data_IF_820346038949
#
_entry.id   IF_820346038949
#
_cell.length_a   1.000
_cell.length_b   1.000
_cell.length_c   1.000
_cell.angle_alpha   90.00
_cell.angle_beta   90.00
_cell.angle_gamma   90.00
#
_symmetry.space_group_name_H-M   'P 1'
#
loop_
_entity.id
_entity.type
_entity.pdbx_description
1 polymer ?
#
# COMPACT_ATOMS: atom_id res chain seq x y z
N UNK A 1 53.58 4.81 30.81
CA UNK A 1 52.60 4.67 29.87
C UNK A 1 52.58 3.06 30.06
N UNK A 2 51.19 2.20 30.36
CA UNK A 2 51.07 1.08 30.21
C UNK A 2 50.74 0.60 28.70
N UNK A 3 50.84 -0.76 28.42
CA UNK A 3 50.31 -0.76 26.94
C UNK A 3 48.95 -1.20 26.35
N UNK A 4 48.32 -1.08 27.59
CA UNK A 4 46.47 -0.91 27.64
C UNK A 4 46.11 0.68 27.12
N UNK A 5 47.08 1.52 27.43
CA UNK A 5 47.18 2.84 27.21
C UNK A 5 47.11 3.21 25.81
N UNK A 6 48.34 2.81 25.23
CA UNK A 6 48.32 2.05 23.81
C UNK A 6 47.37 2.16 23.06
N UNK A 7 47.19 0.57 23.27
CA UNK A 7 46.27 0.15 22.26
C UNK A 7 45.08 0.20 22.47
N UNK A 8 44.42 1.16 23.56
CA UNK A 8 43.32 2.50 23.55
C UNK A 8 43.49 3.34 22.57
N UNK A 9 44.43 3.96 22.56
CA UNK A 9 44.41 4.84 21.53
C UNK A 9 44.92 4.18 20.17
N UNK A 10 45.84 2.83 19.85
CA UNK A 10 45.87 2.57 18.69
C UNK A 10 44.36 2.32 18.55
N UNK A 11 43.36 1.73 18.93
CA UNK A 11 41.90 1.05 18.72
C UNK A 11 41.07 2.74 18.39
N UNK A 12 41.00 3.83 18.90
CA UNK A 12 40.31 4.91 19.12
C UNK A 12 40.94 5.83 17.30
N UNK A 13 41.81 5.75 17.55
CA UNK A 13 42.68 6.49 15.69
C UNK A 13 42.17 4.99 14.91
N UNK A 14 41.94 4.10 15.56
CA UNK A 14 41.99 2.88 14.00
C UNK A 14 40.63 2.75 13.64
N UNK A 15 39.61 3.40 14.45
CA UNK A 15 37.85 3.09 14.79
C UNK A 15 37.57 4.84 13.65
N UNK A 16 38.43 5.70 13.79
CA UNK A 16 37.99 7.19 13.34
C UNK A 16 39.07 6.94 11.81
N UNK A 17 39.29 6.07 11.57
CA UNK A 17 39.89 5.89 10.20
C UNK A 17 39.03 5.06 8.82
N UNK A 18 38.33 4.75 9.72
CA UNK A 18 37.07 3.77 8.53
C UNK A 18 36.40 4.53 8.13
N UNK A 19 35.84 4.90 7.10
CA UNK A 19 34.58 5.45 6.33
C UNK A 19 33.66 4.53 6.49
N UNK A 20 32.52 4.67 6.96
CA UNK A 20 31.50 3.81 7.20
C UNK A 20 30.66 3.84 5.89
N UNK A 21 30.97 2.12 4.87
CA UNK A 21 30.01 1.97 4.01
C UNK A 21 28.77 2.39 4.10
N UNK A 22 28.09 2.78 3.54
CA UNK A 22 26.58 3.32 2.96
C UNK A 22 26.21 1.39 3.20
N UNK A 23 25.07 2.13 4.28
CA UNK A 23 24.44 0.57 5.09
C UNK A 23 23.75 0.08 3.79
N UNK A 24 24.16 -1.22 3.54
CA UNK A 24 23.41 -2.13 2.74
C UNK A 24 21.94 -2.33 3.21
N UNK A 25 21.25 -2.42 4.02
CA UNK A 25 20.25 -3.03 4.84
C UNK A 25 19.26 -1.74 5.48
N UNK A 26 19.07 -0.90 4.55
CA UNK A 26 18.01 0.44 5.15
C UNK A 26 16.87 0.25 5.17
N UNK A 27 16.31 -1.15 5.39
CA UNK A 27 15.54 -1.86 5.59
C UNK A 27 15.41 -2.09 7.29
N UNK A 28 16.63 -2.52 8.10
CA UNK A 28 16.88 -2.57 9.04
C UNK A 28 16.91 -1.36 9.64
N UNK A 29 17.59 -0.54 8.92
CA UNK A 29 17.96 1.19 10.12
C UNK A 29 16.41 1.68 10.68
N UNK A 30 15.86 1.72 9.36
CA UNK A 30 14.23 1.92 9.82
C UNK A 30 13.30 1.65 10.68
N UNK A 31 13.61 -0.08 10.83
CA UNK A 31 12.88 -0.60 11.65
C UNK A 31 13.49 -0.61 13.22
N UNK A 32 14.65 -0.78 13.22
CA UNK A 32 15.37 0.13 14.50
C UNK A 32 15.08 1.38 15.07
N UNK A 33 14.98 2.75 13.66
CA UNK A 33 14.56 3.14 14.62
C UNK A 33 13.00 3.76 14.81
N UNK A 34 12.39 2.82 14.66
CA UNK A 34 10.85 2.14 15.48
C UNK A 34 11.12 1.49 16.55
N UNK A 35 12.21 1.06 16.87
CA UNK A 35 12.33 0.25 17.61
C UNK A 35 13.10 1.14 18.82
N UNK A 36 14.24 2.38 17.83
CA UNK A 36 15.19 3.09 19.36
C UNK A 36 13.53 3.31 19.80
N UNK A 37 13.08 4.56 19.34
CA UNK A 37 11.56 5.10 19.92
C UNK A 37 11.22 4.86 21.30
N UNK A 38 10.94 3.40 20.94
CA UNK A 38 9.79 2.83 22.20
C UNK A 38 10.62 2.23 23.13
N UNK A 39 12.19 2.23 23.11
CA UNK A 39 13.40 1.70 24.16
C UNK A 39 13.43 2.76 25.27
N UNK A 40 12.91 3.88 24.91
CA UNK A 40 13.21 5.50 25.66
C UNK A 40 12.11 4.91 26.60
N UNK A 41 10.65 4.37 27.34
CA UNK A 41 9.60 3.77 28.08
C UNK A 41 10.22 3.02 29.04
N UNK A 42 11.34 2.15 28.80
CA UNK A 42 11.96 1.08 30.22
C UNK A 42 13.20 0.54 29.44
N UNK A 43 13.89 1.79 30.94
CA UNK A 43 15.17 1.80 31.08
C UNK A 43 15.77 1.43 31.99
N UNK A 44 15.90 0.29 32.55
CA UNK A 44 16.66 0.72 34.22
C UNK A 44 17.05 -0.81 34.36
N UNK A 45 17.82 -1.53 33.29
CA UNK A 45 18.35 -2.99 33.34
C UNK A 45 19.01 -3.41 32.11
N UNK A 46 19.64 -2.52 31.41
CA UNK A 46 20.71 -2.63 30.55
C UNK A 46 21.71 -2.34 30.01
N UNK A 47 22.68 -2.65 31.21
CA UNK A 47 23.95 -1.78 30.49
C UNK A 47 25.33 -2.98 30.21
N UNK A 48 24.60 -4.16 30.99
CA UNK A 48 25.63 -5.33 30.96
C UNK A 48 25.94 -6.47 29.85
N UNK A 49 24.71 -5.99 28.51
CA UNK A 49 24.45 -6.70 27.19
C UNK A 49 25.42 -6.47 26.36
N UNK A 50 26.51 -5.01 26.54
CA UNK A 50 26.66 -4.56 25.12
C UNK A 50 28.16 -4.77 24.67
N UNK A 51 28.77 -5.41 25.71
CA UNK A 51 30.27 -5.96 25.39
C UNK A 51 30.47 -7.62 24.74
N UNK A 52 29.32 -8.01 24.84
CA UNK A 52 29.40 -9.83 24.12
C UNK A 52 29.15 -9.59 22.16
N UNK A 53 28.25 -8.52 21.91
CA UNK A 53 27.61 -8.69 20.42
C UNK A 53 28.84 -8.44 19.40
N UNK A 54 29.90 -7.78 19.73
CA UNK A 54 30.99 -7.63 18.71
C UNK A 54 31.71 -8.82 18.60
N UNK A 55 31.63 -10.11 19.16
CA UNK A 55 32.66 -11.52 19.20
C UNK A 55 31.89 -12.18 18.27
N UNK A 56 30.64 -12.00 18.00
CA UNK A 56 29.53 -13.48 17.69
C UNK A 56 29.39 -13.64 16.20
N UNK A 57 29.85 -12.36 15.23
CA UNK A 57 29.18 -12.44 13.98
C UNK A 57 30.62 -13.25 12.72
N UNK A 58 31.77 -13.61 13.80
CA UNK A 58 32.33 -14.60 13.02
C UNK A 58 32.77 -16.12 13.20
N UNK A 59 31.45 -16.38 13.62
CA UNK A 59 31.34 -18.01 13.74
C UNK A 59 32.54 -19.67 14.26
N UNK A 60 33.35 -18.53 14.98
CA UNK A 60 34.51 -18.91 15.69
C UNK A 60 34.28 -19.76 17.57
N UNK A 61 33.30 -19.16 17.82
CA UNK A 61 32.64 -19.95 19.27
C UNK A 61 31.99 -20.28 19.03
N UNK A 62 30.98 -21.46 19.48
CA UNK A 62 29.85 -22.09 19.61
C UNK A 62 29.18 -21.18 20.99
N UNK A 63 28.13 -20.22 21.12
CA UNK A 63 27.75 -19.49 21.97
C UNK A 63 27.32 -20.96 23.34
N UNK A 64 27.43 -20.66 24.38
CA UNK A 64 27.45 -21.91 25.62
C UNK A 64 25.98 -21.51 25.80
N UNK A 65 25.36 -22.65 25.67
CA UNK A 65 23.79 -23.00 26.01
C UNK A 65 23.10 -22.57 27.13
N UNK A 66 23.89 -21.58 27.89
CA UNK A 66 22.78 -21.03 29.26
C UNK A 66 22.48 -19.80 28.17
N UNK A 67 22.73 -19.32 27.36
CA UNK A 67 22.58 -17.55 26.43
C UNK A 67 21.09 -17.45 26.85
N UNK A 68 20.94 -16.49 27.40
CA UNK A 68 18.92 -16.65 27.60
C UNK A 68 18.64 -15.92 26.46
N UNK A 69 17.96 -16.30 25.62
CA UNK A 69 17.52 -16.07 24.17
C UNK A 69 16.46 -14.55 24.27
N UNK A 70 17.06 -13.73 23.56
CA UNK A 70 16.36 -12.32 23.24
C UNK A 70 14.59 -12.73 23.25
N UNK A 71 13.94 -13.26 24.34
CA UNK A 71 12.09 -13.26 24.12
C UNK A 71 11.90 -12.02 23.74
N UNK A 72 11.69 -11.75 22.94
CA UNK A 72 10.59 -11.02 22.51
C UNK A 72 9.02 -11.98 22.80
N UNK A 73 8.22 -11.53 23.71
CA UNK A 73 7.53 -12.28 23.98
C UNK A 73 6.65 -11.72 22.92
N UNK A 74 5.85 -12.69 22.26
CA UNK A 74 4.68 -12.05 21.38
C UNK A 74 3.69 -11.34 22.11
N UNK A 75 3.08 -10.08 21.35
CA UNK A 75 2.17 -10.11 22.11
C UNK A 75 1.01 -10.40 22.35
N UNK A 76 0.38 -10.64 23.18
CA UNK A 76 -0.89 -11.05 23.12
C UNK A 76 -1.81 -9.80 23.17
N UNK A 77 -2.49 -10.51 21.82
CA UNK A 77 -3.84 -9.63 21.26
C UNK A 77 -5.12 -9.45 21.92
N UNK A 78 -5.91 -8.58 21.56
CA UNK A 78 -7.22 -8.85 22.03
C UNK A 78 -7.82 -10.03 21.06
N UNK A 79 -7.53 -10.30 19.75
CA UNK A 79 -7.82 -11.31 18.73
C UNK A 79 -7.12 -12.41 19.17
N UNK A 80 -5.88 -12.23 19.54
CA UNK A 80 -5.28 -14.22 20.49
C UNK A 80 -5.67 -14.48 21.80
N UNK A 81 -6.16 -13.73 22.63
CA UNK A 81 -7.14 -13.58 23.89
C UNK A 81 -8.50 -14.23 23.42
N UNK A 82 -9.54 -13.84 22.79
CA UNK A 82 -10.89 -14.11 22.52
C UNK A 82 -10.88 -15.62 22.04
N UNK A 83 -12.29 -16.39 22.56
CA UNK A 83 -12.20 -18.01 21.81
C UNK A 83 -12.18 -18.25 20.20
N UNK A 84 -12.06 -19.63 19.93
CA UNK A 84 -12.09 -19.30 18.47
C UNK A 84 -13.58 -19.26 17.94
N UNK A 85 -13.28 -18.20 16.88
CA UNK A 85 -14.78 -17.86 15.98
C UNK A 85 -15.17 -18.64 14.80
N UNK A 86 -16.13 -18.90 13.96
CA UNK A 86 -16.82 -19.15 12.90
C UNK A 86 -18.01 -20.91 13.17
N UNK A 87 -18.09 -21.35 12.17
CA UNK A 87 -19.07 -22.42 12.25
C UNK A 87 -18.47 -24.00 12.14
N UNK A 88 -16.84 -23.58 12.32
CA UNK A 88 -15.97 -24.60 12.92
C UNK A 88 -15.22 -24.34 14.20
N UNK A 89 -15.24 -23.92 15.25
CA UNK A 89 -15.00 -23.71 16.00
C UNK A 89 -15.17 -24.76 17.30
N UNK A 90 -16.22 -25.26 17.01
CA UNK A 90 -16.21 -26.63 18.04
C UNK A 90 -15.47 -27.72 17.53
N UNK A 91 -15.20 -27.61 16.09
CA UNK A 91 -14.58 -29.39 15.26
C UNK A 91 -13.01 -29.09 15.65
N UNK A 92 -13.32 -29.65 17.06
CA UNK A 92 -11.54 -30.07 17.55
C UNK A 92 -10.79 -31.32 16.83
N UNK A 93 -11.72 -31.82 16.23
CA UNK A 93 -10.72 -33.04 15.20
C UNK A 93 -10.33 -32.37 13.78
N UNK A 94 -11.03 -31.28 13.20
CA UNK A 94 -10.20 -30.62 12.38
C UNK A 94 -9.14 -29.39 12.87
N UNK A 95 -9.55 -28.45 13.86
CA UNK A 95 -8.82 -27.94 14.97
C UNK A 95 -7.37 -28.03 14.72
N UNK A 96 -7.46 -29.45 15.44
CA UNK A 96 -5.88 -30.11 15.74
C UNK A 96 -5.24 -30.49 14.55
N UNK A 97 -5.79 -31.33 13.74
CA UNK A 97 -5.63 -31.65 12.35
C UNK A 97 -4.87 -30.25 12.09
N UNK A 98 -5.15 -28.94 12.07
CA UNK A 98 -4.95 -27.96 11.46
C UNK A 98 -3.22 -28.00 11.98
N UNK A 99 -3.42 -27.84 13.36
CA UNK A 99 -2.03 -27.12 14.36
C UNK A 99 -1.08 -28.40 13.95
N UNK A 100 -1.50 -29.63 13.59
CA UNK A 100 -0.36 -30.69 12.87
C UNK A 100 0.48 -30.30 12.20
N UNK A 101 -0.36 -29.87 10.73
CA UNK A 101 -0.35 -29.60 9.17
C UNK A 101 0.52 -28.36 8.96
N UNK A 102 0.27 -27.26 10.03
CA UNK A 102 0.74 -26.03 9.56
C UNK A 102 2.44 -26.08 9.58
N UNK A 103 3.08 -25.70 8.76
CA UNK A 103 4.65 -25.87 8.69
C UNK A 103 5.68 -25.13 9.28
N UNK A 104 6.91 -25.13 9.27
CA UNK A 104 7.73 -23.72 9.33
C UNK A 104 7.51 -22.93 8.25
N UNK A 105 7.72 -21.82 9.01
CA UNK A 105 7.74 -20.54 7.45
C UNK A 105 9.03 -20.52 7.37
N UNK A 106 8.72 -20.70 6.09
CA UNK A 106 9.99 -20.02 4.77
C UNK A 106 10.35 -18.36 4.29
N UNK A 107 10.99 -17.98 4.67
CA UNK A 107 11.41 -16.41 4.27
C UNK A 107 12.66 -16.68 3.52
N UNK A 108 12.67 -15.67 2.25
CA UNK A 108 13.82 -15.63 1.74
C UNK A 108 15.49 -15.65 2.25
N UNK A 109 15.82 -16.81 2.75
CA UNK A 109 17.25 -16.83 3.15
C UNK A 109 17.17 -17.49 5.01
N UNK A 110 15.49 -17.38 5.70
CA UNK A 110 15.36 -17.57 7.13
C UNK A 110 14.40 -18.69 7.06
N UNK A 111 14.28 -19.72 7.58
CA UNK A 111 13.41 -20.48 8.37
C UNK A 111 13.39 -20.03 9.86
N UNK A 112 11.75 -19.82 9.74
CA UNK A 112 11.11 -19.61 11.18
C UNK A 112 10.34 -20.38 11.48
N UNK A 113 10.83 -21.58 12.31
CA UNK A 113 10.50 -22.45 12.95
C UNK A 113 9.40 -22.71 14.12
N UNK A 114 8.19 -23.13 14.04
CA UNK A 114 7.45 -23.24 15.22
C UNK A 114 7.68 -23.61 16.60
N UNK A 115 7.68 -22.15 17.35
CA UNK A 115 8.22 -22.99 18.83
C UNK A 115 7.80 -23.90 19.60
N UNK A 116 6.31 -23.88 19.97
CA UNK A 116 5.55 -25.01 19.96
C UNK A 116 3.91 -25.49 18.82
N UNK A 117 3.51 -26.63 18.45
CA UNK A 117 2.68 -26.55 17.96
C UNK A 117 1.40 -26.70 18.48
N UNK A 118 1.69 -27.15 20.13
CA UNK A 118 0.31 -26.79 21.14
C UNK A 118 0.32 -25.86 21.44
N UNK A 119 1.25 -24.40 21.36
CA UNK A 119 0.79 -23.14 21.37
C UNK A 119 0.16 -22.54 20.32
N UNK A 120 -0.17 -23.10 19.21
CA UNK A 120 -0.91 -22.60 17.88
C UNK A 120 -2.47 -21.93 18.54
N UNK A 121 -2.65 -21.13 18.25
CA UNK A 121 -4.28 -20.79 18.88
C UNK A 121 -4.50 -20.18 17.13
N UNK A 122 -5.82 -21.22 16.79
CA UNK A 122 -7.11 -20.90 16.12
C UNK A 122 -7.61 -19.86 16.46
N UNK A 123 -7.50 -18.34 15.69
CA UNK A 123 -8.82 -17.37 16.33
C UNK A 123 -10.12 -17.60 15.70
N UNK A 124 -10.20 -18.09 14.52
CA UNK A 124 -11.09 -17.88 13.62
C UNK A 124 -10.77 -19.10 12.44
N UNK A 125 -12.09 -19.87 12.13
CA UNK A 125 -12.44 -20.99 11.73
C UNK A 125 -13.87 -21.60 11.37
N UNK A 126 -13.89 -21.72 9.87
CA UNK A 126 -15.35 -21.46 8.97
C UNK A 126 -15.28 -22.22 7.61
N UNK A 127 -16.20 -22.47 7.22
CA UNK A 127 -16.84 -22.66 6.33
C UNK A 127 -17.70 -22.07 5.44
N UNK A 128 -16.99 -20.97 4.44
CA UNK A 128 -17.68 -19.37 3.70
C UNK A 128 -17.40 -19.98 2.40
N UNK A 129 -18.91 -19.61 1.76
CA UNK A 129 -18.96 -20.38 0.32
C UNK A 129 -18.43 -21.33 0.20
N UNK A 130 -17.70 -21.40 -0.51
CA UNK A 130 -16.75 -22.58 -1.28
C UNK A 130 -15.52 -22.76 -0.49
N UNK A 131 -15.18 -22.13 -0.09
CA UNK A 131 -13.94 -21.99 1.35
C UNK A 131 -14.25 -22.61 2.71
N UNK A 132 -13.15 -23.54 2.90
CA UNK A 132 -12.75 -23.50 4.47
C UNK A 132 -11.77 -22.61 4.50
N UNK A 133 -11.93 -21.99 5.67
CA UNK A 133 -10.77 -20.16 6.08
C UNK A 133 -10.71 -21.22 7.62
N UNK A 134 -9.53 -20.73 7.93
CA UNK A 134 -8.99 -20.77 9.21
C UNK A 134 -7.60 -19.59 9.58
N UNK A 135 -7.89 -18.80 10.50
CA UNK A 135 -6.79 -17.48 11.07
C UNK A 135 -5.79 -18.15 12.03
N UNK A 136 -4.62 -18.77 12.33
CA UNK A 136 -4.10 -19.51 12.97
C UNK A 136 -2.75 -18.18 13.84
N UNK A 137 -2.90 -18.06 14.39
CA UNK A 137 -1.47 -17.27 15.46
C UNK A 137 -0.36 -18.88 15.89
N UNK A 138 0.98 -18.11 15.15
CA UNK A 138 1.62 -19.01 15.00
C UNK A 138 2.92 -18.62 15.97
N UNK A 139 3.21 -19.53 17.06
CA UNK A 139 4.41 -18.84 17.84
C UNK A 139 5.30 -19.52 16.82
N UNK A 140 6.68 -18.06 16.63
CA UNK A 140 7.80 -18.79 15.63
C UNK A 140 9.29 -18.71 16.14
N UNK A 141 10.05 -18.72 15.81
CA UNK A 141 11.59 -18.59 16.61
C UNK A 141 12.23 -18.83 15.11
N UNK A 142 13.75 -17.94 15.54
CA UNK A 142 14.98 -18.19 14.63
C UNK A 142 16.21 -18.34 15.25
N UNK A 143 16.42 -19.19 15.46
CA UNK A 143 17.66 -19.64 16.76
C UNK A 143 17.11 -19.04 17.76
N UNK A 144 17.74 -17.90 18.55
CA UNK A 144 17.33 -17.25 20.07
C UNK A 144 16.29 -16.12 19.52
N UNK A 145 15.89 -15.92 18.34
CA UNK A 145 14.93 -14.72 17.92
C UNK A 145 13.75 -15.06 17.80
N UNK A 146 12.99 -14.55 19.02
CA UNK A 146 11.22 -15.40 18.83
C UNK A 146 10.62 -14.51 18.65
N UNK A 147 9.07 -15.00 17.35
CA UNK A 147 8.42 -13.73 16.64
C UNK A 147 6.77 -14.44 16.78
N UNK A 148 5.86 -13.69 16.06
CA UNK A 148 4.28 -14.39 16.08
C UNK A 148 3.68 -13.95 14.70
N UNK A 149 3.41 -14.69 14.14
CA UNK A 149 2.40 -14.48 12.49
C UNK A 149 1.01 -14.90 12.91
N UNK A 150 0.32 -13.92 12.24
CA UNK A 150 -1.55 -14.68 11.87
C UNK A 150 -1.21 -14.90 10.45
N UNK A 151 -1.80 -16.45 10.11
CA UNK A 151 -1.53 -16.59 8.91
C UNK A 151 -2.81 -17.62 8.88
N UNK A 152 -3.66 -17.31 7.64
CA UNK A 152 -4.43 -17.34 6.81
C UNK A 152 -4.27 -18.63 6.32
N UNK A 153 -5.60 -19.90 5.93
CA UNK A 153 -5.26 -20.85 5.76
C UNK A 153 -6.59 -21.05 4.86
N UNK A 154 -6.47 -21.80 3.90
CA UNK A 154 -7.42 -21.65 2.90
C UNK A 154 -7.51 -23.31 2.46
N UNK A 155 -8.68 -23.70 1.83
CA UNK A 155 -9.10 -24.99 1.18
C UNK A 155 -10.27 -25.05 0.79
N UNK A 156 -10.54 -26.22 0.10
CA UNK A 156 -12.41 -26.20 -0.62
C UNK A 156 -13.30 -26.33 0.79
N UNK A 157 -14.02 -26.09 0.89
CA UNK A 157 -15.47 -26.40 1.48
C UNK A 157 -15.35 -27.54 2.08
N UNK A 158 -16.01 -27.86 3.45
CA UNK A 158 -15.43 -29.17 4.16
C UNK A 158 -14.17 -29.90 3.85
N UNK A 159 -13.18 -29.86 3.16
CA UNK A 159 -11.63 -29.86 3.22
C UNK A 159 -11.28 -30.53 4.62
N UNK A 160 -10.68 -31.95 4.74
CA UNK A 160 -9.49 -31.91 5.93
C UNK A 160 -8.50 -31.17 6.32
N UNK A 161 -7.78 -31.36 7.04
CA UNK A 161 -6.81 -29.79 7.14
C UNK A 161 -5.43 -30.41 6.78
N UNK A 162 -5.65 -31.49 6.08
CA UNK A 162 -4.26 -31.58 5.31
C UNK A 162 -4.32 -31.04 3.95
N UNK A 163 -5.31 -31.04 3.54
CA UNK A 163 -5.66 -30.06 2.17
C UNK A 163 -5.72 -28.49 2.34
N UNK A 164 -5.08 -27.69 3.58
CA UNK A 164 -5.15 -26.53 4.02
C UNK A 164 -3.85 -25.79 3.03
N UNK A 165 -4.21 -24.85 2.40
CA UNK A 165 -3.02 -24.30 2.12
C UNK A 165 -2.79 -23.04 3.03
N UNK A 166 -1.33 -22.33 3.03
CA UNK A 166 -1.11 -21.17 3.20
C UNK A 166 -1.78 -20.07 2.26
N UNK A 167 -2.46 -18.87 2.75
CA UNK A 167 -3.22 -18.24 1.89
C UNK A 167 -2.65 -16.61 1.96
N UNK A 168 -2.06 -16.24 3.55
CA UNK A 168 -1.61 -15.35 3.76
C UNK A 168 -1.29 -14.61 5.07
N UNK A 169 -0.30 -13.82 5.20
CA UNK A 169 0.09 -13.88 6.24
C UNK A 169 0.34 -12.65 6.99
N UNK A 170 -0.12 -12.40 8.22
CA UNK A 170 0.12 -10.83 8.52
C UNK A 170 1.21 -10.74 10.19
N UNK A 171 1.65 -9.77 10.18
CA UNK A 171 2.19 -9.45 11.73
C UNK A 171 1.56 -10.24 13.30
N UNK A 172 1.89 -11.16 14.14
CA UNK A 172 0.85 -11.91 15.31
C UNK A 172 0.60 -10.61 16.28
N UNK A 173 1.47 -9.14 16.12
CA UNK A 173 0.56 -8.02 16.49
C UNK A 173 -0.55 -7.30 15.96
N UNK A 174 -0.87 -7.77 14.83
CA UNK A 174 -2.35 -7.20 14.42
C UNK A 174 -3.28 -7.20 15.02
N UNK A 175 -4.00 -6.19 15.21
CA UNK A 175 -5.46 -6.29 15.68
C UNK A 175 -6.78 -6.51 15.37
N UNK A 176 -6.57 -6.33 13.74
CA UNK A 176 -7.50 -6.65 12.61
C UNK A 176 -6.62 -7.58 11.52
N UNK A 177 -7.80 -8.87 11.26
CA UNK A 177 -7.00 -9.70 10.33
C UNK A 177 -7.89 -9.50 9.22
N UNK A 178 -7.76 -9.41 7.38
CA UNK A 178 -9.00 -9.33 6.41
C UNK A 178 -8.44 -10.94 5.63
N UNK A 179 -9.18 -11.33 5.10
CA UNK A 179 -8.98 -12.39 3.86
C UNK A 179 -10.18 -12.13 2.85
N UNK A 180 -10.03 -11.82 1.66
CA UNK A 180 -10.41 -11.68 0.71
C UNK A 180 -10.28 -12.36 -0.68
N UNK A 181 -11.67 -12.68 -1.21
CA UNK A 181 -11.04 -13.55 -2.49
C UNK A 181 -12.44 -13.33 -3.57
N UNK A 182 -12.28 -12.21 -4.35
CA UNK A 182 -13.29 -11.47 -5.16
C UNK A 182 -13.49 -12.49 -6.87
N UNK A 183 -14.47 -12.27 -7.47
CA UNK A 183 -14.27 -12.71 -9.04
C UNK A 183 -15.38 -11.80 -9.65
N UNK A 184 -14.62 -11.95 -11.07
CA UNK A 184 -15.46 -11.13 -11.73
C UNK A 184 -17.03 -11.63 -12.47
N UNK A 185 -17.13 -12.94 -12.17
CA UNK A 185 -17.97 -13.60 -13.04
C UNK A 185 -19.26 -14.11 -11.65
N UNK A 186 -18.66 -15.26 -10.46
CA UNK A 186 -19.57 -14.95 -9.47
C UNK A 186 -19.20 -14.28 -8.05
N UNK A 187 -20.09 -14.26 -7.20
CA UNK A 187 -19.75 -13.80 -6.10
C UNK A 187 -18.66 -14.35 -5.00
N UNK A 188 -17.99 -13.09 -4.59
CA UNK A 188 -16.35 -13.43 -3.71
C UNK A 188 -16.76 -13.59 -2.28
N UNK A 189 -16.16 -13.82 -1.32
CA UNK A 189 -15.93 -13.30 -0.10
C UNK A 189 -15.15 -12.62 0.73
N UNK A 190 -15.37 -11.89 1.47
CA UNK A 190 -14.31 -11.00 2.46
C UNK A 190 -14.95 -11.40 4.10
N UNK A 191 -13.24 -12.18 4.85
CA UNK A 191 -13.72 -11.99 6.13
C UNK A 191 -12.91 -11.28 7.02
N UNK A 192 -13.85 -10.73 7.60
CA UNK A 192 -12.43 -9.41 8.41
C UNK A 192 -12.75 -9.93 9.94
N UNK A 193 -11.99 -10.32 10.55
CA UNK A 193 -11.29 -10.82 12.49
C UNK A 193 -11.02 -9.57 13.55
N UNK A 194 -11.88 -9.12 13.94
CA UNK A 194 -11.36 -8.26 15.07
C UNK A 194 -11.56 -8.45 16.23
N UNK A 195 -11.22 -7.71 17.35
CA UNK A 195 -11.38 -7.57 18.62
C UNK A 195 -12.90 -7.75 18.70
N UNK A 196 -13.53 -8.96 19.95
CA UNK A 196 -15.03 -9.37 19.81
C UNK A 196 -16.13 -7.49 20.32
N UNK A 197 -15.29 -6.78 20.92
CA UNK A 197 -15.89 -5.73 21.20
C UNK A 197 -15.86 -4.58 19.76
N UNK A 198 -15.25 -4.92 18.70
CA UNK A 198 -14.72 -4.01 18.08
C UNK A 198 -16.07 -3.53 17.19
N UNK A 199 -17.06 -2.85 16.85
CA UNK A 199 -17.58 -2.12 15.69
C UNK A 199 -16.28 -2.80 14.41
N UNK A 200 -17.42 -3.72 13.34
CA UNK A 200 -16.86 -3.73 11.69
C UNK A 200 -17.99 -2.78 10.68
N UNK A 201 -17.27 -1.76 9.95
CA UNK A 201 -18.23 -1.63 8.83
C UNK A 201 -17.45 -1.95 7.60
N UNK A 202 -18.01 -2.48 6.82
CA UNK A 202 -17.44 -2.88 5.25
C UNK A 202 -18.03 -2.30 4.60
N UNK A 203 -17.70 -1.70 3.69
CA UNK A 203 -18.60 -0.58 2.26
C UNK A 203 -18.21 -1.45 1.31
N UNK A 204 -18.89 -2.01 0.21
CA UNK A 204 -18.82 -3.07 -0.69
C UNK A 204 -19.24 -1.99 -2.15
N UNK A 205 -18.12 -1.33 -2.76
CA UNK A 205 -18.77 -0.49 -3.55
C UNK A 205 -18.33 0.81 -3.34
N UNK A 206 -17.99 2.06 -4.94
CA UNK A 206 -18.07 3.15 -4.63
C UNK A 206 -18.61 4.04 -5.96
N UNK A 207 -18.44 5.27 -5.89
CA UNK A 207 -18.88 6.04 -7.48
C UNK A 207 -17.84 7.51 -7.12
N UNK A 208 -17.87 7.73 -8.22
CA UNK A 208 -17.24 8.95 -8.30
C UNK A 208 -18.09 10.34 -8.57
N UNK A 209 -18.34 10.84 -7.81
CA UNK A 209 -19.44 12.34 -7.79
C UNK A 209 -18.64 13.10 -9.00
N UNK A 210 -19.57 14.19 -9.43
CA UNK A 210 -19.12 15.07 -10.33
C UNK A 210 -18.45 16.19 -10.02
N UNK A 211 -18.97 16.64 -8.29
CA UNK A 211 -17.92 17.12 -7.53
C UNK A 211 -16.29 16.92 -7.48
N UNK A 212 -15.79 15.86 -7.48
CA UNK A 212 -14.51 15.38 -7.59
C UNK A 212 -14.27 14.78 -6.19
N UNK A 213 -15.64 14.03 -5.66
CA UNK A 213 -15.06 12.79 -4.91
C UNK A 213 -15.48 11.67 -4.64
N UNK A 214 -14.78 10.69 -4.03
CA UNK A 214 -15.67 9.32 -3.74
C UNK A 214 -16.20 9.27 -2.84
N UNK A 215 -17.86 8.76 -3.56
CA UNK A 215 -18.78 8.32 -2.51
C UNK A 215 -18.75 6.66 -2.66
N UNK A 216 -18.28 6.53 -1.20
CA UNK A 216 -18.55 5.32 -0.88
C UNK A 216 -20.17 4.51 -0.55
N UNK A 217 -20.19 3.03 -0.82
CA UNK A 217 -21.39 2.37 -0.58
C UNK A 217 -21.86 3.15 1.05
N UNK A 218 -23.07 2.54 1.32
CA UNK A 218 -23.16 2.21 2.85
C UNK A 218 -22.94 1.44 3.43
N UNK A 219 -21.98 0.97 4.63
CA UNK A 219 -21.16 -0.11 4.93
C UNK A 219 -22.65 -0.78 5.95
N UNK A 220 -22.27 -1.83 5.47
CA UNK A 220 -22.71 -2.83 6.41
C UNK A 220 -22.22 -2.99 7.78
N UNK A 221 -22.95 -3.23 9.01
CA UNK A 221 -21.74 -3.16 10.31
C UNK A 221 -22.27 -4.28 11.29
N UNK A 222 -21.31 -5.09 11.39
CA UNK A 222 -21.05 -6.14 12.66
C UNK A 222 -20.18 -5.90 13.75
N UNK A 223 -20.22 -7.02 14.50
CA UNK A 223 -19.51 -6.70 15.56
C UNK A 223 -18.56 -7.62 15.83
N UNK A 224 -17.10 -7.54 16.05
CA UNK A 224 -16.00 -8.51 16.06
C UNK A 224 -15.67 -9.36 15.09
N UNK A 225 -16.27 -9.82 14.30
CA UNK A 225 -15.96 -10.89 13.31
C UNK A 225 -17.13 -10.28 12.08
N UNK A 226 -16.92 -10.23 10.90
CA UNK A 226 -17.79 -9.75 9.43
C UNK A 226 -17.39 -11.49 8.38
N UNK A 227 -17.96 -11.77 8.26
CA UNK A 227 -18.29 -12.42 6.59
C UNK A 227 -19.25 -12.07 6.06
N UNK A 228 -18.47 -11.78 4.90
CA UNK A 228 -19.65 -10.67 4.06
C UNK A 228 -19.15 -11.48 2.54
N UNK A 229 -20.27 -11.33 1.83
CA UNK A 229 -20.40 -11.48 0.05
C UNK A 229 -19.42 -10.25 -0.99
N UNK A 230 -18.89 -10.77 -1.73
CA UNK A 230 -18.39 -9.79 -2.79
C UNK A 230 -18.77 -9.82 -3.36
N UNK A 231 -19.81 -8.51 -4.19
CA UNK A 231 -20.50 -9.13 -5.57
C UNK A 231 -19.72 -9.14 -6.44
N UNK A 232 -19.79 -10.03 -7.90
CA UNK A 232 -19.38 -10.18 -8.78
C UNK A 232 -19.09 -8.88 -9.55
N UNK A 233 -17.91 -8.96 -10.07
CA UNK A 233 -17.45 -7.61 -10.85
C UNK A 233 -16.43 -7.75 -11.83
N UNK A 234 -16.30 -6.75 -13.15
CA UNK A 234 -15.57 -7.03 -13.70
C UNK A 234 -13.87 -6.24 -13.56
N UNK A 235 -13.86 -5.55 -12.45
CA UNK A 235 -13.24 -4.59 -11.95
C UNK A 235 -12.91 -4.89 -10.38
N UNK A 236 -12.28 -4.93 -9.34
CA UNK A 236 -13.02 -4.69 -7.93
C UNK A 236 -13.31 -4.00 -7.49
N UNK A 237 -14.61 -4.13 -6.54
CA UNK A 237 -15.81 -2.92 -6.37
C UNK A 237 -14.91 -1.74 -5.58
N UNK A 238 -13.75 -1.91 -4.86
CA UNK A 238 -13.76 -0.74 -4.02
C UNK A 238 -13.98 -1.22 -2.88
N UNK A 239 -13.43 -2.27 -1.96
CA UNK A 239 -14.27 -2.73 -0.57
C UNK A 239 -13.43 -1.94 0.24
N UNK A 240 -14.04 -1.24 1.21
CA UNK A 240 -13.34 -0.24 2.08
C UNK A 240 -14.01 -0.98 3.75
N UNK A 241 -12.60 -0.76 4.84
CA UNK A 241 -13.47 -1.63 5.90
C UNK A 241 -12.66 -0.06 7.03
N UNK A 242 -13.73 0.04 8.04
CA UNK A 242 -13.70 0.74 9.10
C UNK A 242 -14.05 -0.18 10.28
N UNK A 243 -12.72 -0.35 11.41
CA UNK A 243 -12.86 -1.29 12.32
C UNK A 243 -12.53 -0.35 13.73
N UNK A 244 -13.43 0.05 14.56
CA UNK A 244 -13.29 0.62 16.02
C UNK A 244 -13.72 -0.09 17.27
N UNK A 245 -13.57 0.40 18.03
CA UNK A 245 -13.09 -0.56 19.54
C UNK A 245 -12.94 0.66 20.22
N UNK A 246 -13.75 1.13 21.54
CA UNK A 246 -14.05 1.64 22.13
C UNK A 246 -13.71 2.93 21.88
N UNK A 247 -13.85 3.45 20.52
CA UNK A 247 -13.92 4.86 20.14
C UNK A 247 -12.67 5.29 19.79
N UNK A 248 -11.13 4.29 19.77
CA UNK A 248 -10.35 4.08 18.70
C UNK A 248 -10.85 3.32 17.82
N UNK A 249 -9.81 3.81 16.68
CA UNK A 249 -9.78 3.51 15.09
C UNK A 249 -8.69 2.00 15.23
N UNK A 250 -9.14 1.12 14.74
CA UNK A 250 -8.31 -0.12 14.42
C UNK A 250 -7.93 -0.67 13.21
N UNK A 251 -8.68 0.22 12.78
CA UNK A 251 -8.33 -0.27 10.91
C UNK A 251 -9.02 0.59 9.95
N UNK A 252 -8.92 1.37 9.04
CA UNK A 252 -9.68 2.37 8.44
C UNK A 252 -8.92 2.39 6.87
N UNK A 253 -9.05 1.75 5.68
CA UNK A 253 -9.16 1.57 4.61
C UNK A 253 -9.59 0.78 3.73
N UNK A 254 -9.18 0.24 2.21
CA UNK A 254 -9.08 -0.50 1.41
C UNK A 254 -8.97 -2.22 2.30
N UNK A 255 -10.01 -2.88 2.07
CA UNK A 255 -9.47 -4.64 1.79
C UNK A 255 -8.94 -4.78 0.76
N UNK A 256 -7.42 -5.42 1.16
CA UNK A 256 -6.73 -6.25 0.28
C UNK A 256 -7.19 -7.76 -0.23
N UNK A 257 -6.87 -8.51 -1.52
CA UNK A 257 -7.48 -9.57 -1.37
C UNK A 257 -7.52 -10.13 -2.91
N UNK A 258 -7.36 -11.33 -3.49
CA UNK A 258 -7.60 -11.60 -4.99
C UNK A 258 -8.83 -11.05 -5.41
N UNK A 259 -8.31 -11.25 -6.69
CA UNK A 259 -9.52 -10.40 -7.81
C UNK A 259 -9.33 -11.08 -8.82
N UNK A 260 -9.81 -12.88 -9.24
CA UNK A 260 -9.60 -13.52 -10.49
C UNK A 260 -10.92 -13.64 -10.99
N UNK A 261 -11.50 -14.36 -12.54
CA UNK A 261 -11.89 -14.86 -13.36
C UNK A 261 -11.65 -14.53 -15.06
N UNK A 262 -12.46 -14.93 -15.87
CA UNK A 262 -12.15 -15.20 -17.16
C UNK A 262 -12.21 -13.92 -17.62
N UNK A 263 -12.86 -13.19 -17.10
CA UNK A 263 -12.92 -11.69 -17.79
C UNK A 263 -12.38 -10.84 -17.11
N UNK A 264 -10.49 -10.62 -17.34
CA UNK A 264 -9.74 -9.58 -17.01
C UNK A 264 -10.54 -8.01 -17.02
N UNK A 265 -10.22 -6.79 -16.35
CA UNK A 265 -10.48 -5.63 -17.36
C UNK A 265 -10.31 -5.49 -18.51
N UNK A 266 -11.21 -5.43 -19.39
CA UNK A 266 -11.16 -5.22 -20.65
C UNK A 266 -9.96 -4.15 -20.53
N UNK A 267 -9.19 -4.79 -21.79
CA UNK A 267 -8.15 -3.60 -22.12
C UNK A 267 -8.44 -2.69 -23.64
N UNK A 268 -8.50 -1.33 -23.11
CA UNK A 268 -8.62 -0.48 -24.64
C UNK A 268 -7.90 -0.63 -25.63
N UNK A 269 -8.95 -0.83 -26.85
CA UNK A 269 -8.81 -0.93 -28.38
C UNK A 269 -7.82 -0.37 -28.68
N UNK A 270 -7.04 -0.44 -29.98
CA UNK A 270 -6.39 0.61 -31.01
C UNK A 270 -7.17 1.93 -31.56
N UNK A 271 -8.26 1.83 -31.63
CA UNK A 271 -9.11 2.51 -31.97
C UNK A 271 -9.43 3.74 -30.92
N UNK A 272 -9.76 3.06 -29.62
CA UNK A 272 -10.06 4.06 -28.71
C UNK A 272 -9.24 5.10 -28.42
N UNK A 273 -7.59 4.32 -28.14
CA UNK A 273 -6.53 5.13 -27.58
C UNK A 273 -6.31 6.00 -28.68
N UNK A 274 -6.16 5.34 -30.14
CA UNK A 274 -6.08 6.56 -31.23
C UNK A 274 -6.76 7.77 -31.04
N UNK A 275 -8.50 7.39 -31.13
CA UNK A 275 -9.16 8.54 -30.94
C UNK A 275 -8.56 9.72 -29.65
N UNK A 276 -8.15 8.81 -28.60
CA UNK A 276 -7.68 9.88 -26.97
C UNK A 276 -6.31 10.48 -27.41
N UNK A 277 -5.84 10.53 -28.11
CA UNK A 277 -4.45 11.06 -28.32
C UNK A 277 -5.17 12.20 -29.54
N UNK A 278 -6.14 12.16 -29.89
CA UNK A 278 -6.20 13.84 -30.51
C UNK A 278 -5.71 14.63 -31.13
N UNK A 279 -4.56 13.84 -31.90
CA UNK A 279 -3.30 14.46 -32.43
C UNK A 279 -1.64 14.56 -31.88
N UNK A 280 -1.71 14.03 -30.66
CA UNK A 280 -0.51 13.77 -29.96
C UNK A 280 -0.09 12.43 -30.43
N UNK A 281 1.56 12.60 -30.91
CA UNK A 281 2.27 11.28 -30.92
C UNK A 281 2.70 10.75 -29.54
N UNK A 282 2.51 9.12 -29.93
CA UNK A 282 3.00 8.68 -28.57
C UNK A 282 2.88 7.14 -29.20
N UNK A 283 3.31 6.19 -27.96
CA UNK A 283 3.66 4.72 -28.69
C UNK A 283 2.36 4.25 -27.62
N UNK A 284 1.95 3.29 -28.93
CA UNK A 284 0.39 2.84 -29.03
C UNK A 284 0.59 1.39 -27.69
N UNK A 285 1.90 0.96 -27.57
CA UNK A 285 1.56 -0.13 -26.35
C UNK A 285 1.94 0.35 -24.72
N UNK A 286 2.72 1.25 -24.84
CA UNK A 286 2.96 2.07 -24.14
C UNK A 286 1.84 2.63 -23.36
N UNK A 287 1.06 3.66 -24.12
CA UNK A 287 -0.45 4.10 -24.13
C UNK A 287 -1.47 3.11 -23.36
N UNK A 288 -1.44 1.70 -24.11
CA UNK A 288 -2.26 0.57 -23.79
C UNK A 288 -1.80 0.19 -22.52
N UNK A 289 -0.72 -0.07 -21.41
CA UNK A 289 -0.31 -0.68 -20.67
C UNK A 289 -0.65 0.77 -19.57
N UNK A 290 -0.64 1.91 -19.81
CA UNK A 290 -0.61 2.61 -19.04
C UNK A 290 -2.14 3.13 -18.87
N UNK A 291 -2.73 2.89 -19.49
CA UNK A 291 -4.65 3.12 -19.79
C UNK A 291 -4.83 1.99 -18.82
N UNK A 292 -4.58 0.98 -19.13
CA UNK A 292 -5.11 -0.20 -18.43
C UNK A 292 -4.63 -0.36 -16.91
N UNK A 293 -3.23 0.10 -16.86
CA UNK A 293 -2.84 0.68 -15.54
C UNK A 293 -3.91 1.74 -14.51
N UNK A 294 -4.22 2.77 -15.44
CA UNK A 294 -5.10 3.67 -14.62
C UNK A 294 -6.72 3.34 -14.56
N UNK A 295 -7.34 2.25 -15.75
CA UNK A 295 -8.65 1.89 -15.67
C UNK A 295 -8.30 0.94 -13.92
N UNK A 296 -7.51 -0.05 -13.73
CA UNK A 296 -7.69 -1.00 -12.30
C UNK A 296 -7.19 0.03 -11.57
N UNK A 297 -6.67 0.78 -11.28
CA UNK A 297 -6.20 1.50 -10.31
C UNK A 297 -7.22 2.77 -9.44
N UNK A 298 -8.04 2.95 -11.11
CA UNK A 298 -9.63 3.54 -11.01
C UNK A 298 -10.96 2.83 -10.47
N UNK A 299 -10.77 1.21 -10.80
CA UNK A 299 -11.66 0.11 -10.53
C UNK A 299 -12.50 0.59 -11.39
N UNK A 300 -12.07 0.87 -12.94
CA UNK A 300 -13.11 1.20 -13.86
C UNK A 300 -13.05 0.22 -15.15
N UNK A 301 -13.62 0.23 -15.72
CA UNK A 301 -14.68 -0.69 -16.90
C UNK A 301 -13.84 0.44 -18.24
N UNK A 302 -13.36 -0.12 -19.28
CA UNK A 302 -12.97 0.90 -20.54
C UNK A 302 -14.86 1.04 -21.07
N UNK A 303 -16.18 0.21 -21.08
CA UNK A 303 -16.95 0.02 -21.38
C UNK A 303 -17.80 1.08 -20.87
N UNK A 304 -17.89 2.28 -20.84
CA UNK A 304 -18.70 3.43 -20.71
C UNK A 304 -17.99 4.26 -19.62
N UNK A 305 -16.15 4.46 -20.15
CA UNK A 305 -15.48 5.08 -19.39
C UNK A 305 -14.55 6.04 -20.85
N UNK A 306 -14.52 6.95 -20.81
CA UNK A 306 -13.61 8.17 -21.97
C UNK A 306 -12.18 7.87 -21.53
N UNK A 307 -11.48 7.27 -22.52
CA UNK A 307 -10.24 7.80 -22.30
C UNK A 307 -9.62 8.97 -22.87
N UNK A 308 -8.83 9.91 -22.42
CA UNK A 308 -8.54 11.04 -22.91
C UNK A 308 -6.74 11.49 -22.66
N UNK A 309 -5.76 11.60 -23.88
CA UNK A 309 -4.95 12.10 -23.30
C UNK A 309 -4.74 13.88 -23.47
N UNK A 310 -4.08 14.43 -22.11
CA UNK A 310 -4.57 15.62 -22.34
C UNK A 310 -2.85 16.42 -22.61
N UNK A 311 -1.86 15.29 -22.36
CA UNK A 311 -0.56 16.10 -22.91
C UNK A 311 0.45 14.58 -22.95
N UNK A 312 1.46 14.65 -24.01
CA UNK A 312 2.47 13.84 -24.19
C UNK A 312 3.93 14.92 -24.01
N UNK A 313 4.73 14.45 -23.16
CA UNK A 313 5.98 15.06 -23.71
C UNK A 313 6.75 14.23 -22.87
N UNK A 314 8.19 14.86 -22.12
CA UNK A 314 9.29 14.13 -21.65
C UNK A 314 9.08 14.74 -20.05
N UNK A 315 9.48 13.66 -19.03
CA UNK A 315 9.76 13.62 -17.55
C UNK A 315 11.35 13.14 -17.42
N UNK A 316 12.47 13.38 -16.84
CA UNK A 316 13.49 13.37 -16.74
C UNK A 316 14.24 12.51 -18.01
N UNK A 317 14.02 13.40 -19.09
CA UNK A 317 14.63 12.45 -20.18
C UNK A 317 13.61 11.33 -20.56
N UNK A 318 12.55 10.88 -19.68
CA UNK A 318 11.65 9.41 -20.52
C UNK A 318 10.26 10.32 -20.91
N UNK A 319 10.08 9.19 -21.49
CA UNK A 319 8.33 9.45 -22.30
C UNK A 319 7.19 9.77 -21.39
N UNK A 320 6.59 10.78 -20.98
CA UNK A 320 5.68 11.31 -20.37
C UNK A 320 4.12 11.29 -20.92
N UNK A 321 3.10 11.35 -20.24
CA UNK A 321 1.89 11.67 -20.74
C UNK A 321 0.77 12.18 -19.77
N UNK A 322 -0.30 12.68 -19.78
CA UNK A 322 -1.02 12.91 -18.74
C UNK A 322 -2.68 12.42 -18.97
N UNK A 323 -2.88 10.96 -18.94
CA UNK A 323 -3.93 10.30 -19.12
C UNK A 323 -5.21 11.05 -18.25
N UNK A 324 -6.53 11.04 -18.81
CA UNK A 324 -7.33 11.59 -18.36
C UNK A 324 -8.79 10.29 -18.17
N UNK A 325 -9.52 9.99 -16.96
CA UNK A 325 -10.30 8.98 -17.76
C UNK A 325 -11.82 9.33 -16.93
N UNK A 326 -12.67 9.55 -17.69
CA UNK A 326 -14.36 10.26 -17.33
C UNK A 326 -15.73 8.94 -17.77
N UNK A 327 -16.19 8.98 -16.26
CA UNK A 327 -17.50 8.40 -16.72
C UNK A 327 -18.60 9.19 -17.05
N UNK A 328 -19.75 9.43 -18.06
CA UNK A 328 -20.90 10.20 -18.01
C UNK A 328 -21.06 10.75 -16.26
N UNK A 329 -21.55 12.22 -16.03
CA UNK A 329 -21.83 12.48 -14.94
C UNK A 329 -20.90 12.10 -14.14
N UNK A 330 -20.06 11.98 -13.51
CA UNK A 330 -18.45 11.61 -12.67
C UNK A 330 -17.77 13.21 -12.81
N UNK A 331 -16.81 13.00 -11.51
CA UNK A 331 -15.79 13.58 -11.81
C UNK A 331 -14.78 13.24 -12.69
N UNK A 332 -13.35 13.80 -12.85
CA UNK A 332 -12.39 13.47 -13.93
C UNK A 332 -11.04 12.90 -13.55
N UNK A 333 -11.13 11.70 -13.67
CA UNK A 333 -10.02 11.21 -12.71
C UNK A 333 -8.40 11.56 -14.34
N UNK A 334 -7.27 11.77 -13.55
CA UNK A 334 -5.81 12.61 -14.17
C UNK A 334 -4.97 11.51 -13.53
N UNK A 335 -4.24 11.42 -14.36
CA UNK A 335 -3.10 10.58 -13.97
C UNK A 335 -1.86 10.66 -14.98
N UNK A 336 -0.68 11.21 -14.37
CA UNK A 336 0.61 11.77 -14.70
C UNK A 336 1.63 10.26 -14.74
N UNK A 337 1.91 10.62 -15.72
CA UNK A 337 2.66 9.09 -15.79
C UNK A 337 3.92 9.33 -16.73
N UNK A 338 5.11 8.34 -16.48
CA UNK A 338 6.41 8.64 -17.31
C UNK A 338 7.14 7.20 -17.11
N UNK A 339 8.44 7.16 -18.41
CA UNK A 339 8.60 5.54 -18.26
C UNK A 339 8.28 4.89 -19.50
N UNK A 340 8.51 3.13 -19.79
CA UNK A 340 8.10 2.76 -20.73
C UNK A 340 7.04 1.87 -20.03
N UNK A 341 6.75 1.20 -21.12
CA UNK A 341 5.28 0.10 -20.84
C UNK A 341 5.63 -0.79 -20.05
N UNK A 342 7.10 -1.30 -19.40
CA UNK A 342 7.20 -2.30 -19.00
C UNK A 342 7.82 -2.06 -17.34
N UNK A 343 8.20 -0.36 -17.56
CA UNK A 343 8.56 0.22 -16.28
C UNK A 343 8.60 1.64 -16.83
N UNK A 344 7.87 1.89 -15.48
CA UNK A 344 6.81 3.43 -15.51
C UNK A 344 7.04 3.72 -14.21
N UNK A 345 6.61 5.28 -13.95
CA UNK A 345 5.93 5.75 -12.77
C UNK A 345 5.10 6.33 -12.86
N UNK A 346 4.15 6.04 -11.91
CA UNK A 346 2.89 6.92 -11.47
C UNK A 346 3.60 8.14 -10.81
N UNK A 347 3.06 9.32 -11.36
CA UNK A 347 3.91 10.53 -10.31
C UNK A 347 2.43 10.88 -10.08
N UNK A 348 1.38 10.98 -10.56
CA UNK A 348 0.20 12.06 -9.80
C UNK A 348 -1.06 10.70 -10.20
N UNK A 349 -2.08 10.40 -9.18
CA UNK A 349 -3.38 10.39 -9.27
C UNK A 349 -4.67 11.02 -8.97
N UNK A 350 -5.02 12.41 -9.41
CA UNK A 350 -6.13 13.00 -9.10
C UNK A 350 -7.44 12.97 -9.49
N UNK A 351 -8.33 12.81 -8.39
CA UNK A 351 -9.68 13.13 -9.19
C UNK A 351 -10.24 14.88 -9.03
N UNK A 352 -10.81 14.97 -10.37
CA UNK A 352 -10.62 16.25 -10.42
C UNK A 352 -12.53 16.74 -10.27
N UNK A 353 -13.06 17.90 -10.16
CA UNK A 353 -14.55 18.24 -9.93
C UNK A 353 -15.00 17.91 -12.04
N UNK A 354 -15.73 17.08 -12.31
CA UNK A 354 -16.29 17.45 -13.69
C UNK A 354 -16.65 18.81 -14.40
N UNK A 355 -16.83 20.16 -13.93
CA UNK A 355 -17.10 21.48 -14.20
C UNK A 355 -15.53 21.90 -14.24
N UNK A 356 -14.83 21.77 -15.20
CA UNK A 356 -13.70 22.87 -15.75
C UNK A 356 -12.61 21.75 -15.99
N UNK A 357 -12.91 20.81 -15.67
CA UNK A 357 -11.66 19.75 -16.03
C UNK A 357 -10.61 19.39 -16.46
N UNK A 358 -11.07 20.19 -17.96
CA UNK A 358 -10.24 20.40 -19.31
C UNK A 358 -9.90 22.12 -19.51
N UNK A 359 -10.10 22.67 -18.56
CA UNK A 359 -9.83 24.10 -18.73
C UNK A 359 -8.74 24.49 -17.57
N UNK A 360 -8.45 23.56 -16.20
CA UNK A 360 -8.13 23.75 -15.51
C UNK A 360 -6.19 23.45 -15.76
N UNK A 361 -5.54 23.83 -15.31
CA UNK A 361 -3.96 23.54 -15.24
C UNK A 361 -4.07 21.97 -14.23
N UNK A 362 -2.87 21.27 -14.63
CA UNK A 362 -2.49 20.08 -13.47
C UNK A 362 -0.72 20.32 -13.14
N UNK A 363 -0.65 19.91 -11.84
CA UNK A 363 0.56 19.85 -11.49
C UNK A 363 0.73 18.89 -10.33
N UNK A 364 1.85 18.68 -10.33
CA UNK A 364 2.13 17.55 -9.92
C UNK A 364 3.73 17.67 -8.80
N UNK A 365 4.50 17.11 -7.51
CA UNK A 365 5.62 17.09 -7.31
C UNK A 365 6.33 16.09 -7.78
N UNK A 366 7.35 16.23 -8.11
CA UNK A 366 8.79 15.30 -8.69
C UNK A 366 9.02 14.42 -8.00
N UNK A 367 9.42 13.13 -8.03
CA UNK A 367 10.53 12.81 -6.97
C UNK A 367 11.86 12.44 -8.09
N UNK A 368 12.51 12.01 -6.60
CA UNK A 368 14.04 11.46 -7.63
C UNK A 368 14.08 10.19 -8.30
N UNK A 369 14.65 10.22 -9.67
CA UNK A 369 14.55 9.05 -10.09
C UNK A 369 15.29 8.12 -9.47
N UNK A 370 14.93 6.67 -9.17
CA UNK A 370 15.35 5.48 -8.97
C UNK A 370 15.03 5.30 -7.32
N UNK A 371 14.01 6.67 -6.89
CA UNK A 371 14.17 6.25 -5.48
C UNK A 371 12.43 7.35 -4.95
N UNK A 372 12.24 7.25 -4.13
CA UNK A 372 11.10 7.84 -3.20
C UNK A 372 11.01 9.40 -2.70
N UNK A 373 12.30 9.78 -2.71
CA UNK A 373 12.85 10.60 -2.16
C UNK A 373 12.53 12.04 -2.95
N UNK A 374 11.64 12.94 -2.09
CA UNK A 374 10.72 14.30 -2.73
C UNK A 374 12.31 15.38 -3.06
N UNK A 375 11.90 15.57 -4.44
CA UNK A 375 12.46 16.64 -5.17
C UNK A 375 11.97 18.26 -4.28
N UNK A 376 12.23 19.32 -5.04
CA UNK A 376 11.81 20.50 -4.80
C UNK A 376 11.40 20.70 -6.26
N UNK A 377 10.58 20.02 -7.05
CA UNK A 377 10.39 20.48 -8.47
C UNK A 377 9.15 19.86 -8.42
N UNK A 378 8.22 20.55 -9.12
CA UNK A 378 6.92 20.68 -10.03
C UNK A 378 7.14 20.31 -11.16
N UNK A 379 5.86 19.46 -11.65
CA UNK A 379 5.69 19.67 -13.16
C UNK A 379 4.50 20.24 -13.22
N UNK A 380 4.29 20.99 -14.28
CA UNK A 380 3.10 21.76 -14.46
C UNK A 380 2.77 21.54 -16.06
N UNK A 381 0.84 21.49 -16.36
CA UNK A 381 0.62 21.02 -17.44
C UNK A 381 -0.33 22.20 -18.10
N UNK A 382 -0.61 22.94 -18.88
CA UNK A 382 -1.33 24.00 -19.07
C UNK A 382 -2.64 23.45 -20.27
N UNK A 383 -3.81 23.88 -19.68
CA UNK A 383 -4.45 23.73 -20.93
C UNK A 383 -4.45 24.19 -22.00
N UNK A 384 -4.87 23.99 -22.99
CA UNK A 384 -4.65 23.87 -24.80
C UNK A 384 -5.33 26.02 -24.70
N UNK A 385 -4.71 26.77 -25.33
CA UNK A 385 -4.91 28.09 -25.21
C UNK A 385 -4.48 28.84 -24.10
N UNK A 386 -3.64 28.18 -23.26
CA UNK A 386 -3.63 29.08 -22.51
C UNK A 386 -1.61 29.98 -22.68
N UNK A 387 -2.19 31.55 -22.68
CA UNK A 387 -1.08 32.18 -23.10
C UNK A 387 0.10 32.76 -22.03
N UNK A 388 -0.54 32.27 -20.58
CA UNK A 388 1.19 32.58 -19.59
C UNK A 388 0.24 31.58 -18.76
N UNK A 389 1.44 31.54 -18.01
CA UNK A 389 0.78 30.34 -16.13
C UNK A 389 1.76 30.87 -15.28
N UNK A 390 1.26 30.82 -14.16
CA UNK A 390 1.83 31.25 -12.93
C UNK A 390 1.96 29.98 -11.45
N UNK A 391 2.95 30.28 -11.04
CA UNK A 391 3.01 29.76 -9.58
C UNK A 391 3.11 30.29 -8.54
N UNK A 392 2.21 30.41 -7.73
CA UNK A 392 1.54 31.31 -7.04
C UNK A 392 2.09 32.46 -7.29
N UNK A 393 1.78 33.31 -8.68
CA UNK A 393 1.89 34.41 -9.02
C UNK A 393 3.72 34.56 -9.85
N UNK A 394 4.20 33.64 -9.20
CA UNK A 394 5.36 33.08 -10.02
C UNK A 394 5.82 32.94 -11.75
N UNK A 395 5.14 33.73 -12.41
CA UNK A 395 6.16 33.42 -13.80
C UNK A 395 6.54 31.72 -14.63
N UNK A 396 6.09 31.34 -15.59
CA UNK A 396 6.25 29.86 -15.72
C UNK A 396 6.41 30.17 -17.16
N UNK A 397 7.71 29.41 -17.37
CA UNK A 397 8.06 29.08 -18.98
C UNK A 397 7.54 28.12 -19.66
N UNK A 398 6.68 28.28 -20.29
CA UNK A 398 5.95 27.31 -21.11
C UNK A 398 6.66 26.52 -22.05
N UNK A 399 6.64 25.32 -22.39
CA UNK A 399 7.45 24.78 -23.82
C UNK A 399 6.34 24.85 -24.49
N UNK A 400 6.81 24.37 -26.08
CA UNK A 400 5.93 24.16 -27.20
C UNK A 400 3.84 23.29 -26.63
N UNK A 401 4.51 22.31 -25.88
CA UNK A 401 3.76 21.69 -25.37
C UNK A 401 2.47 21.83 -24.11
N UNK A 402 2.48 23.38 -23.88
CA UNK A 402 1.79 24.33 -22.55
C UNK A 402 2.57 23.36 -21.21
N UNK A 403 3.70 22.71 -21.26
CA UNK A 403 4.35 22.38 -19.79
C UNK A 403 5.45 23.35 -19.26
N UNK A 404 5.77 23.09 -18.47
CA UNK A 404 6.86 24.01 -17.77
C UNK A 404 7.13 23.08 -16.12
N UNK A 405 8.69 23.39 -15.95
CA UNK A 405 8.94 22.68 -14.75
C UNK A 405 9.54 24.27 -13.78
N UNK A 406 8.85 23.75 -12.53
CA UNK A 406 9.36 25.02 -11.40
C UNK A 406 9.63 24.15 -10.34
N UNK A 407 10.83 25.38 -9.35
CA UNK A 407 10.77 25.00 -7.90
C UNK A 407 10.09 25.31 -6.95
N UNK A 408 9.64 24.18 -6.02
CA UNK A 408 8.24 24.48 -4.90
C UNK A 408 9.12 23.43 -3.83
N UNK A 409 9.30 24.10 -2.80
CA UNK A 409 9.77 23.03 -1.41
C UNK A 409 8.45 22.48 -1.26
N UNK A 410 9.38 20.58 -0.87
CA UNK A 410 8.45 19.45 -0.91
C UNK A 410 7.27 19.54 -0.04
N UNK A 411 7.03 20.72 0.81
CA UNK A 411 6.05 20.55 1.82
C UNK A 411 5.65 22.15 1.53
N UNK A 412 5.50 22.98 0.67
CA UNK A 412 4.92 24.75 -0.01
C UNK A 412 3.65 24.36 -0.25
N UNK A 413 2.55 24.65 -0.08
CA UNK A 413 1.36 24.55 -0.30
C UNK A 413 1.38 25.78 -2.03
N UNK A 414 1.03 24.95 -2.96
CA UNK A 414 1.14 26.37 -4.05
C UNK A 414 -0.09 25.93 -4.61
N UNK A 415 -0.10 27.17 -5.62
CA UNK A 415 -1.43 26.92 -6.84
C UNK A 415 -0.85 27.62 -8.10
N UNK A 416 -1.29 26.43 -9.51
CA UNK A 416 -1.01 26.78 -10.32
C UNK A 416 -2.04 27.29 -11.08
N UNK A 417 -2.00 28.55 -11.82
CA UNK A 417 -3.24 29.57 -12.78
C UNK A 417 -2.68 29.41 -13.69
N UNK A 418 -3.70 29.37 -14.71
CA UNK A 418 -3.16 29.23 -16.30
C UNK A 418 -4.54 30.60 -16.91
N UNK A 419 -4.04 31.32 -17.68
CA UNK A 419 -4.35 32.28 -18.37
C UNK A 419 -4.38 32.22 -19.77
N UNK A 420 -5.92 32.19 -20.35
CA UNK A 420 -6.09 31.83 -21.55
C UNK A 420 -5.95 33.21 -22.54
N UNK A 421 -5.58 33.38 -24.01
CA UNK A 421 -5.66 34.55 -24.78
C UNK A 421 -7.42 35.21 -24.62
N UNK A 422 -8.63 34.85 -24.59
CA UNK A 422 -8.88 35.09 -25.00
C UNK A 422 -10.37 35.88 -24.68
N UNK A 423 -9.52 36.42 -23.14
CA UNK A 423 -10.05 37.12 -22.17
C UNK A 423 -11.21 36.38 -21.12
N UNK A 424 -11.32 34.95 -21.43
CA UNK A 424 -11.93 34.12 -20.24
C UNK A 424 -10.59 33.94 -18.89
N UNK A 425 -12.12 33.53 -17.94
CA UNK A 425 -11.70 33.81 -16.62
C UNK A 425 -10.21 33.04 -16.21
N UNK A 426 -9.08 33.19 -15.63
CA UNK A 426 -8.08 32.66 -15.27
C UNK A 426 -8.29 30.87 -14.68
N UNK A 427 -7.86 30.06 -14.85
CA UNK A 427 -8.00 28.44 -14.38
C UNK A 427 -7.19 28.64 -13.64
N UNK A 428 -7.25 27.91 -12.50
CA UNK A 428 -6.63 27.28 -10.90
C UNK A 428 -6.95 25.85 -10.34
N UNK A 429 -5.31 25.52 -10.21
CA UNK A 429 -5.50 24.29 -9.25
C UNK A 429 -4.48 24.40 -8.27
N UNK A 430 -4.67 23.40 -6.95
CA UNK A 430 -3.62 23.43 -6.42
C UNK A 430 -2.59 22.65 -6.44
N UNK A 431 -1.62 22.39 -5.98
CA UNK A 431 -0.65 21.45 -6.20
C UNK A 431 -0.46 20.43 -5.16
N UNK A 432 -1.47 19.05 -5.37
CA UNK A 432 -0.98 18.11 -4.91
C UNK A 432 0.10 17.74 -4.03
N UNK A 433 -0.04 17.91 -2.91
CA UNK A 433 0.94 17.02 -1.93
C UNK A 433 1.77 15.87 -2.26
N UNK A 434 2.76 15.65 -1.93
CA UNK A 434 3.00 13.78 -1.59
C UNK A 434 2.12 13.00 -1.50
N UNK A 435 1.69 11.88 -2.38
CA UNK A 435 0.67 10.79 -2.14
C UNK A 435 2.41 10.22 -1.29
N UNK A 436 1.94 9.52 -0.19
CA UNK A 436 2.73 8.50 0.79
C UNK A 436 1.96 7.04 0.05
N UNK A 437 0.48 6.54 0.01
CA UNK A 437 0.03 5.94 -0.02
C UNK A 437 -0.62 5.49 -0.99
N UNK A 438 -0.37 4.45 -1.85
CA UNK A 438 -1.14 4.41 -3.24
C UNK A 438 -1.82 3.30 -3.45
N UNK A 439 -2.44 2.75 -2.22
CA UNK A 439 -3.40 1.32 -1.80
C UNK A 439 -4.56 2.03 -2.09
N UNK A 440 -5.45 3.11 -1.53
CA UNK A 440 -6.63 2.84 -2.51
C UNK A 440 -7.05 3.98 -3.67
N UNK A 441 -8.88 3.90 -3.65
CA UNK A 441 -9.34 4.89 -4.88
C UNK A 441 -8.40 6.30 -4.52
N UNK A 442 -8.29 6.73 -5.89
CA UNK A 442 -7.89 7.88 -6.71
C UNK A 442 -9.40 8.73 -6.24
N UNK A 443 -8.42 9.77 -5.00
CA UNK A 443 -9.77 10.88 -4.77
C UNK A 443 -10.09 10.17 -3.20
N UNK A 444 -9.92 9.14 -2.56
CA UNK A 444 -10.32 9.01 -1.12
C UNK A 444 -9.83 9.79 -0.10
N UNK A 445 -8.54 10.36 -0.40
CA UNK A 445 -7.59 11.21 0.14
C UNK A 445 -7.88 12.55 -0.21
N UNK A 446 -7.57 13.40 0.47
CA UNK A 446 -7.33 14.88 0.35
C UNK A 446 -6.48 15.09 -0.47
N UNK A 447 -5.18 14.46 -0.75
CA UNK A 447 -3.99 14.82 -1.25
C UNK A 447 -4.36 14.41 -2.88
N UNK A 448 -5.41 12.96 -3.26
CA UNK A 448 -5.59 12.38 -4.09
C UNK A 448 -7.30 13.08 -5.13
N UNK A 449 -7.35 14.90 -4.42
CA UNK A 449 -8.70 14.87 -5.29
C UNK A 449 -8.52 16.60 -4.75
N UNK A 450 -9.17 16.99 -6.09
CA UNK A 450 -9.47 18.72 -6.03
C UNK A 450 -10.67 18.92 -5.63
N UNK A 451 -10.94 19.54 -4.50
CA UNK A 451 -12.64 19.59 -4.69
C UNK A 451 -12.49 21.32 -4.71
N UNK A 452 -14.38 21.66 -5.02
CA UNK A 452 -14.17 23.30 -5.25
C UNK A 452 -14.53 24.00 -4.20
#
# INVERSE_FOLDING_TARGET
>A
MNTETILREALNSGATAVAVPEDPWSGFSKRERTHRRNRRVRLSAAVAALVAVVGAQSGLVPLPGWAPGIAVAGRQTALTSAPTRGNLAGDTAFLDGLRREIKDIEDPGEIWEITSRQKIKIVYAADVHNHRLALAWVPLRFGFLTDTALVWYEGPAGSPASRMTEAGRGDGGQTVETWMEGHTDVPGTLVVVAPPSATIAVSSGFSYSAAGRVEHAKPAVSTGLAEVEVPAAPVEPGVTLKVTDGGATLHDGPSSGSWSGPTGPDEPTEAVLTAALAGHTFDWQTLQRWASMALNDARLTTTGTTIGVRWTGTVNGQTAAVLTLRRPGSGVLAYAIHGAADSYRLDMRLLLPAAGADTRPLAWRMRADGKDDRTDQVMVVTPPGTARATLNGTPLTLDATGAATASLPPGAAATVTAYPANDAPPASTPVPPFETDSGGLPGDTPRTRIVP
#
